data_IF_298854000662
#
_entry.id   IF_298854000662
#
_cell.length_a   1.000
_cell.length_b   1.000
_cell.length_c   1.000
_cell.angle_alpha   90.00
_cell.angle_beta   90.00
_cell.angle_gamma   90.00
#
_symmetry.space_group_name_H-M   'P 1'
#
loop_
_entity.id
_entity.type
_entity.pdbx_description
1 polymer ?
#
# COMPACT_ATOMS: atom_id res chain seq x y z
N UNK A 1 68.43 -9.13 -6.46
CA UNK A 1 67.39 -9.11 -5.83
C UNK A 1 66.08 -8.43 -6.50
N UNK A 2 65.79 -8.30 -7.16
CA UNK A 2 64.10 -7.58 -7.49
C UNK A 2 62.93 -8.07 -8.35
N UNK A 3 62.24 -7.76 -6.84
CA UNK A 3 60.87 -8.54 -6.25
C UNK A 3 59.81 -8.13 -7.50
N UNK A 4 59.17 -9.27 -8.09
CA UNK A 4 58.38 -8.43 -9.27
C UNK A 4 56.89 -8.88 -8.72
N UNK A 5 56.05 -8.35 -7.64
CA UNK A 5 55.20 -8.47 -7.26
C UNK A 5 54.10 -8.09 -8.78
N UNK A 6 53.59 -9.45 -8.71
CA UNK A 6 52.13 -9.48 -9.61
C UNK A 6 51.06 -9.43 -8.93
N UNK A 7 50.46 -7.82 -9.08
CA UNK A 7 49.22 -7.39 -8.69
C UNK A 7 48.09 -8.20 -9.05
N UNK A 8 47.61 -8.98 -8.44
CA UNK A 8 46.27 -10.23 -9.37
C UNK A 8 44.86 -8.81 -8.76
N UNK A 9 44.55 -8.36 -9.99
CA UNK A 9 43.41 -7.39 -10.01
C UNK A 9 42.35 -8.98 -10.01
N UNK A 10 41.59 -9.07 -8.78
CA UNK A 10 40.52 -9.70 -8.22
C UNK A 10 39.34 -8.85 -8.97
N UNK A 11 38.90 -8.87 -10.27
CA UNK A 11 37.23 -8.40 -10.22
C UNK A 11 36.24 -8.69 -9.50
N UNK A 12 35.97 -8.34 -8.37
CA UNK A 12 35.17 -8.27 -7.64
C UNK A 12 33.36 -8.12 -8.68
N UNK A 13 33.19 -8.80 -8.66
CA UNK A 13 31.74 -9.08 -9.09
C UNK A 13 30.88 -8.61 -7.98
N UNK A 14 30.66 -7.29 -7.17
CA UNK A 14 29.31 -6.95 -6.71
C UNK A 14 28.12 -7.13 -6.91
N UNK A 15 28.29 -8.42 -6.94
CA UNK A 15 26.94 -8.92 -7.07
C UNK A 15 25.48 -7.58 -6.01
N UNK A 16 25.14 -7.02 -7.09
CA UNK A 16 23.84 -5.78 -6.17
C UNK A 16 22.91 -6.90 -6.58
N UNK A 17 22.68 -7.25 -5.15
CA UNK A 17 21.99 -7.64 -4.62
C UNK A 17 20.74 -6.88 -4.74
N UNK A 18 19.26 -7.29 -5.44
CA UNK A 18 17.83 -6.39 -5.63
C UNK A 18 17.77 -5.93 -4.29
N UNK A 19 17.52 -5.07 -3.83
CA UNK A 19 17.16 -4.33 -2.26
C UNK A 19 15.55 -4.73 -2.73
N UNK A 20 15.41 -6.21 -1.83
CA UNK A 20 13.79 -6.05 -1.59
C UNK A 20 12.94 -4.91 -1.40
N UNK A 21 12.94 -3.99 -2.24
CA UNK A 21 11.79 -2.92 -1.66
C UNK A 21 10.68 -3.16 -1.18
N UNK A 22 10.79 -3.87 0.18
CA UNK A 22 9.40 -4.01 0.81
C UNK A 22 8.76 -2.64 0.84
N UNK A 23 7.29 -2.63 0.68
CA UNK A 23 5.78 -1.78 0.60
C UNK A 23 6.67 -0.31 1.18
N UNK A 24 6.57 0.91 0.31
CA UNK A 24 7.01 1.98 1.34
C UNK A 24 5.43 2.88 1.25
N UNK A 25 5.31 2.20 3.12
CA UNK A 25 3.65 3.38 3.06
C UNK A 25 3.99 4.64 3.46
N UNK A 26 3.06 5.16 3.06
CA UNK A 26 2.67 6.81 3.11
C UNK A 26 1.88 6.87 3.75
N UNK A 27 2.05 8.15 5.10
CA UNK A 27 0.94 7.91 6.13
C UNK A 27 0.22 8.96 5.67
N UNK A 28 -1.31 9.02 5.64
CA UNK A 28 -1.72 10.02 5.50
C UNK A 28 -2.89 10.26 6.27
N UNK A 29 -3.09 9.88 7.69
CA UNK A 29 -3.88 9.79 8.99
C UNK A 29 -3.32 9.35 9.76
N UNK A 30 -2.69 9.63 11.06
CA UNK A 30 -2.45 9.47 12.62
C UNK A 30 -3.37 10.17 13.41
N UNK A 31 -4.14 9.18 14.19
CA UNK A 31 -5.36 9.36 15.20
C UNK A 31 -4.91 8.43 16.03
N UNK A 32 -5.35 8.94 16.98
CA UNK A 32 -5.30 8.13 18.68
C UNK A 32 -6.05 6.78 18.27
N UNK A 33 -6.77 6.56 17.84
CA UNK A 33 -7.45 5.27 17.29
C UNK A 33 -7.40 4.43 16.61
N UNK A 34 -6.30 5.22 15.01
CA UNK A 34 -5.78 4.46 14.27
C UNK A 34 -4.96 5.24 13.07
N UNK A 35 -4.17 4.41 12.26
CA UNK A 35 -3.21 4.61 11.33
C UNK A 35 -3.73 4.43 10.11
N UNK A 36 -3.68 5.44 9.40
CA UNK A 36 -3.88 5.05 7.44
C UNK A 36 -2.94 5.45 7.07
N UNK A 37 -2.26 4.20 6.29
CA UNK A 37 -0.92 4.91 4.50
C UNK A 37 -2.00 4.20 3.86
N UNK A 38 -1.17 4.47 2.43
CA UNK A 38 -1.26 3.89 0.74
C UNK A 38 0.37 3.63 0.72
N UNK A 39 0.23 2.77 -0.31
CA UNK A 39 1.65 2.27 -0.65
C UNK A 39 1.87 3.20 -2.24
N UNK A 40 2.61 3.60 -2.59
CA UNK A 40 2.44 5.13 -3.53
C UNK A 40 3.26 4.24 -4.71
N UNK A 41 4.22 3.05 -4.52
CA UNK A 41 4.76 2.45 -5.53
C UNK A 41 3.90 1.62 -6.30
N UNK A 42 2.37 0.91 -5.37
CA UNK A 42 1.15 0.45 -6.00
C UNK A 42 0.41 1.19 -6.71
N UNK A 43 0.42 2.58 -6.87
CA UNK A 43 -0.28 3.46 -7.60
C UNK A 43 -0.26 3.08 -9.07
N UNK A 44 -1.29 2.58 -9.62
CA UNK A 44 -1.44 2.46 -11.31
C UNK A 44 -2.23 3.19 -11.87
N UNK A 45 -2.19 3.42 -12.60
CA UNK A 45 -2.96 3.81 -13.91
C UNK A 45 -3.37 2.70 -14.57
N UNK A 46 -5.03 2.19 -14.80
CA UNK A 46 -5.42 1.25 -14.61
C UNK A 46 -6.27 1.87 -16.05
N UNK A 47 -6.86 2.80 -16.17
CA UNK A 47 -7.38 3.65 -17.43
C UNK A 47 -6.75 4.81 -17.52
N UNK A 48 -6.21 5.72 -18.46
CA UNK A 48 -5.60 7.05 -18.91
C UNK A 48 -6.87 7.91 -18.87
N UNK A 49 -8.25 7.69 -19.33
CA UNK A 49 -9.12 8.28 -19.88
C UNK A 49 -10.40 8.58 -18.96
N UNK A 50 -10.48 7.64 -17.87
CA UNK A 50 -10.88 7.73 -16.65
C UNK A 50 -10.52 8.12 -15.23
N UNK A 51 -8.99 8.37 -15.41
CA UNK A 51 -7.88 8.70 -14.50
C UNK A 51 -8.23 7.30 -13.48
N UNK A 52 -8.12 6.45 -13.74
CA UNK A 52 -8.78 5.03 -12.94
C UNK A 52 -7.47 4.63 -12.41
N UNK A 53 -7.06 4.62 -10.80
CA UNK A 53 -6.32 4.83 -10.09
C UNK A 53 -6.16 3.57 -9.21
N UNK A 54 -5.34 2.05 -9.53
CA UNK A 54 -5.31 1.00 -8.34
C UNK A 54 -4.44 1.65 -7.49
N UNK A 55 -5.16 1.56 -6.06
CA UNK A 55 -3.44 1.37 -4.91
C UNK A 55 -4.12 0.78 -3.80
N UNK A 56 -2.78 0.04 -3.12
CA UNK A 56 -3.16 -0.43 -1.59
C UNK A 56 -3.20 0.27 -0.59
N UNK A 57 -4.29 0.16 0.34
CA UNK A 57 -3.99 1.06 1.53
C UNK A 57 -3.78 0.08 3.10
N UNK A 58 -3.70 1.06 3.96
CA UNK A 58 -3.68 -0.14 5.48
C UNK A 58 -3.99 0.74 5.98
N UNK A 59 -4.28 0.41 6.92
CA UNK A 59 -5.36 0.47 8.55
C UNK A 59 -4.84 -0.34 9.31
N UNK A 60 -3.92 0.55 10.45
CA UNK A 60 -3.69 -0.20 11.42
C UNK A 60 -4.56 0.26 12.93
N UNK A 61 -5.19 -0.08 13.14
CA UNK A 61 -5.87 -0.07 14.77
C UNK A 61 -5.08 -0.20 15.88
N UNK A 62 -5.32 1.28 16.76
CA UNK A 62 -4.73 1.47 18.07
C UNK A 62 -5.39 1.25 19.42
N UNK A 63 -6.67 1.15 19.11
CA UNK A 63 -7.61 0.89 20.03
C UNK A 63 -8.17 -0.73 19.69
N UNK A 64 -9.44 -1.05 21.23
CA UNK A 64 -9.67 -2.13 20.78
C UNK A 64 -10.85 -1.68 20.49
N UNK A 65 -11.82 -2.29 19.34
CA UNK A 65 -13.50 -1.88 19.09
C UNK A 65 -14.47 -3.56 19.42
N UNK A 66 -15.38 -3.65 18.84
CA UNK A 66 -16.29 -4.51 18.98
C UNK A 66 -15.40 -6.03 17.64
N UNK A 67 -14.92 -5.79 16.75
CA UNK A 67 -14.51 -6.31 15.79
C UNK A 67 -13.09 -6.17 15.42
N UNK A 68 -12.25 -5.25 15.82
CA UNK A 68 -10.43 -5.74 16.48
C UNK A 68 -10.40 -5.58 17.22
N UNK A 69 -8.81 -5.90 17.57
CA UNK A 69 -8.06 -5.46 18.50
C UNK A 69 -6.90 -4.51 18.05
N UNK A 70 -6.56 -3.70 19.54
CA UNK A 70 -5.11 -3.30 19.03
C UNK A 70 -4.19 -4.09 18.00
N UNK A 71 -3.65 -2.91 17.36
CA UNK A 71 -2.37 -3.71 16.39
C UNK A 71 -3.40 -4.93 15.25
N UNK A 72 -4.29 -4.90 15.74
CA UNK A 72 -4.97 -5.58 13.99
C UNK A 72 -4.90 -4.71 12.89
N UNK A 73 -4.73 -5.08 11.35
CA UNK A 73 -4.58 -4.35 10.59
C UNK A 73 -5.21 -5.14 9.08
N UNK A 74 -5.71 -3.87 8.53
CA UNK A 74 -6.00 -3.71 7.31
C UNK A 74 -5.48 -3.77 6.34
N UNK A 75 -5.32 -4.53 5.00
CA UNK A 75 -4.75 -4.04 3.68
C UNK A 75 -6.13 -4.27 2.96
N UNK A 76 -6.25 -3.08 2.36
CA UNK A 76 -7.50 -3.21 1.25
C UNK A 76 -6.72 -2.49 -0.21
N UNK A 77 -7.10 -3.31 -1.67
CA UNK A 77 -6.46 -3.06 -2.75
C UNK A 77 -7.80 -2.31 -3.66
N UNK A 78 -7.82 -1.15 -3.29
CA UNK A 78 -8.90 -0.32 -3.90
C UNK A 78 -8.38 -0.13 -5.42
N UNK A 79 -9.81 0.52 -6.10
CA UNK A 79 -9.60 1.51 -7.03
C UNK A 79 -10.47 2.59 -7.25
N UNK A 80 -9.98 3.78 -7.65
CA UNK A 80 -10.32 5.28 -8.05
C UNK A 80 -10.54 5.73 -8.71
N UNK A 81 -11.70 5.67 -9.44
CA UNK A 81 -12.07 6.72 -10.74
C UNK A 81 -12.01 8.09 -10.36
N UNK A 82 -10.85 9.00 -10.59
CA UNK A 82 -10.50 10.24 -10.04
C UNK A 82 -10.93 11.60 -10.82
N UNK A 83 -12.00 11.19 -11.96
CA UNK A 83 -12.10 11.87 -12.63
C UNK A 83 -13.94 11.95 -11.47
N UNK A 84 -14.41 10.89 -11.62
CA UNK A 84 -16.21 11.15 -11.11
C UNK A 84 -16.16 10.40 -9.45
N UNK A 85 -15.42 10.78 -8.66
CA UNK A 85 -15.30 10.25 -7.73
C UNK A 85 -15.34 9.47 -6.86
N UNK A 86 -15.54 8.00 -7.47
CA UNK A 86 -15.79 6.82 -7.06
C UNK A 86 -14.85 5.69 -6.58
N UNK A 87 -15.21 4.77 -6.05
CA UNK A 87 -14.24 4.03 -5.76
C UNK A 87 -14.83 2.61 -5.57
N UNK A 88 -13.78 1.05 -6.05
CA UNK A 88 -14.35 0.58 -6.17
C UNK A 88 -13.51 -0.68 -5.18
N UNK A 89 -13.57 -1.25 -4.53
CA UNK A 89 -12.67 -2.28 -3.43
C UNK A 89 -12.62 -3.44 -4.15
N UNK A 90 -11.54 -3.94 -4.63
CA UNK A 90 -11.14 -5.30 -5.11
C UNK A 90 -10.77 -6.52 -4.00
N UNK A 91 -9.99 -5.96 -3.18
CA UNK A 91 -9.53 -7.18 -2.36
C UNK A 91 -9.50 -6.40 -0.69
N UNK A 92 -10.13 -7.61 0.24
CA UNK A 92 -9.58 -6.73 1.32
C UNK A 92 -8.84 -7.99 2.45
N UNK A 93 -7.92 -7.74 3.06
CA UNK A 93 -7.51 -8.72 3.82
C UNK A 93 -7.41 -7.91 5.52
N UNK A 94 -7.72 -8.91 6.61
CA UNK A 94 -7.26 -8.25 7.81
C UNK A 94 -6.81 -9.10 8.44
N UNK A 95 -5.54 -8.70 9.18
CA UNK A 95 -4.60 -9.58 10.06
C UNK A 95 -5.01 -9.38 11.74
N UNK A 96 -4.55 -10.44 12.32
CA UNK A 96 -4.22 -9.78 13.77
C UNK A 96 -2.37 -8.92 13.88
N UNK A 97 -2.31 -8.78 15.15
CA UNK A 97 -1.61 -8.29 15.37
C UNK A 97 -0.25 -9.26 15.18
N UNK A 98 -0.43 -10.41 15.44
CA UNK A 98 0.95 -11.55 15.33
C UNK A 98 0.79 -11.64 13.43
N UNK A 99 0.37 -11.02 12.44
CA UNK A 99 0.25 -11.42 11.24
C UNK A 99 -0.24 -12.38 10.58
N UNK A 100 -1.02 -13.03 11.68
CA UNK A 100 -2.20 -13.98 11.31
C UNK A 100 -3.57 -13.60 10.38
N UNK A 101 -4.11 -14.09 9.38
CA UNK A 101 -4.98 -13.35 8.70
C UNK A 101 -6.46 -14.24 9.29
N UNK A 102 -7.08 -13.47 9.77
CA UNK A 102 -8.29 -13.31 10.03
C UNK A 102 -9.29 -13.46 9.28
N UNK A 103 -9.26 -12.43 8.01
CA UNK A 103 -10.84 -12.43 7.38
C UNK A 103 -10.14 -12.18 5.84
N UNK A 104 -10.34 -12.27 5.00
CA UNK A 104 -10.17 -11.89 3.45
C UNK A 104 -11.55 -11.91 2.66
N UNK A 105 -11.65 -11.55 1.45
CA UNK A 105 -12.14 -11.14 0.19
C UNK A 105 -11.44 -11.09 -1.10
N UNK A 106 -12.11 -11.19 -2.04
CA UNK A 106 -11.84 -10.81 -2.91
C UNK A 106 -13.07 -10.74 -3.79
N UNK A 107 -13.25 -9.51 -4.74
CA UNK A 107 -14.50 -9.25 -5.37
C UNK A 107 -14.06 -9.39 -6.52
N UNK A 108 -14.30 -10.35 -7.92
CA UNK A 108 -14.20 -10.68 -9.14
C UNK A 108 -14.10 -9.68 -9.97
N UNK A 109 -15.34 -9.02 -9.82
CA UNK A 109 -15.63 -7.55 -10.70
C UNK A 109 -15.43 -6.74 -10.15
N UNK A 110 -15.00 -5.42 -10.35
CA UNK A 110 -15.29 -3.82 -9.93
C UNK A 110 -16.62 -3.14 -9.75
N UNK A 111 -17.08 -3.10 -8.61
CA UNK A 111 -18.02 -2.62 -8.95
C UNK A 111 -18.22 -0.76 -8.03
N UNK A 112 -18.13 0.20 -8.93
CA UNK A 112 -17.56 1.57 -8.48
C UNK A 112 -19.38 1.64 -8.15
N UNK A 113 -18.82 2.61 -6.51
CA UNK A 113 -19.73 3.50 -5.30
C UNK A 113 -19.32 4.30 -4.81
N UNK A 114 -20.15 5.32 -4.53
CA UNK A 114 -20.02 6.88 -4.38
C UNK A 114 -19.01 6.56 -2.53
N UNK A 115 -18.07 7.39 -3.04
CA UNK A 115 -17.16 7.42 -1.34
C UNK A 115 -17.75 7.87 -0.52
N UNK A 116 -17.75 7.12 0.27
CA UNK A 116 -18.71 7.44 2.02
C UNK A 116 -17.48 8.84 2.29
N UNK A 117 -18.46 9.78 3.01
CA UNK A 117 -17.66 10.82 3.72
C UNK A 117 -17.19 10.71 4.71
N UNK A 118 -15.91 11.30 5.23
CA UNK A 118 -15.11 11.05 6.13
C UNK A 118 -14.47 9.28 6.71
N UNK A 119 -15.20 8.65 4.96
CA UNK A 119 -14.34 7.62 5.48
C UNK A 119 -12.53 7.45 5.16
N UNK A 120 -12.02 6.30 5.37
CA UNK A 120 -10.27 5.92 5.38
C UNK A 120 -10.46 6.08 3.48
N UNK A 121 -11.10 5.64 2.74
CA UNK A 121 -11.10 5.66 1.48
C UNK A 121 -11.35 7.23 0.96
N UNK A 122 -11.80 7.93 1.09
CA UNK A 122 -12.57 9.55 1.18
C UNK A 122 -10.92 10.08 1.60
N UNK A 123 -10.16 9.57 2.47
CA UNK A 123 -8.71 10.22 2.46
C UNK A 123 -7.85 10.01 1.65
N UNK A 124 -7.76 8.46 1.71
CA UNK A 124 -6.85 7.90 0.60
C UNK A 124 -6.76 8.08 -0.78
N UNK A 125 -8.54 8.53 -1.51
CA UNK A 125 -8.75 9.15 -2.31
C UNK A 125 -8.07 10.67 -2.80
N UNK A 126 -8.04 11.37 -1.90
CA UNK A 126 -7.84 12.75 -1.83
C UNK A 126 -6.59 12.58 -1.78
N UNK A 127 -5.37 11.86 -1.47
CA UNK A 127 -4.42 11.64 -1.49
C UNK A 127 -3.93 11.29 -2.69
N UNK A 128 -4.26 10.29 -3.23
CA UNK A 128 -4.43 9.55 -4.79
C UNK A 128 -4.92 10.44 -6.28
N UNK A 129 -5.42 11.08 -5.43
CA UNK A 129 -6.62 11.72 -6.97
C UNK A 129 -6.29 13.30 -6.69
N UNK A 130 -6.00 13.58 -5.79
CA UNK A 130 -5.84 15.28 -5.72
C UNK A 130 -4.32 16.43 -4.95
N UNK A 131 -3.59 14.98 -4.94
CA UNK A 131 -2.06 15.63 -4.99
C UNK A 131 -1.50 16.02 -6.45
N UNK A 132 -1.13 17.41 -6.21
CA UNK A 132 -0.61 18.03 -7.57
C UNK A 132 0.21 18.37 -7.05
#
# INVERSE_FOLDING_TARGET
MNNKFLIHCSVLFALSVPLSHGANWTAVSIKDDHSLYYDEESIKIVNGDTNLKQVWQKVIFRIDTENTRKNDYMLSLEYFNCEDGKRALKKLYIYNANRTLKYNFTHEKLKFEDIVPESFSEIVFKSVCLKA
#
